data_IF_384231169744
#
_entry.id   IF_384231169744
#
_cell.length_a   1.000
_cell.length_b   1.000
_cell.length_c   1.000
_cell.angle_alpha   90.00
_cell.angle_beta   90.00
_cell.angle_gamma   90.00
#
_symmetry.space_group_name_H-M   'P 1'
#
loop_
_entity.id
_entity.type
_entity.pdbx_description
1 polymer ?
#
# COMPACT_ATOMS: atom_id res chain seq x y z
N UNK A 1 -10.05 25.55 -8.29
CA UNK A 1 -8.93 25.28 -9.66
C UNK A 1 -7.55 24.63 -8.90
N UNK A 2 -6.79 25.91 -7.88
CA UNK A 2 -5.92 25.04 -7.06
C UNK A 2 -5.92 23.89 -6.31
N UNK A 3 -6.81 23.70 -5.85
CA UNK A 3 -7.43 22.83 -4.67
C UNK A 3 -7.78 21.68 -5.28
N UNK A 4 -8.49 21.34 -6.77
CA UNK A 4 -8.50 20.39 -7.10
C UNK A 4 -7.28 19.50 -7.56
N UNK A 5 -6.75 20.37 -8.45
CA UNK A 5 -5.51 20.09 -9.03
C UNK A 5 -4.16 19.52 -7.49
N UNK A 6 -4.32 19.93 -6.55
CA UNK A 6 -3.42 19.28 -5.07
C UNK A 6 -4.51 18.02 -4.75
N UNK A 7 -5.16 17.70 -5.02
CA UNK A 7 -6.54 17.01 -4.26
C UNK A 7 -6.19 15.90 -5.34
N UNK A 8 -6.28 15.95 -7.01
CA UNK A 8 -5.42 15.44 -7.71
C UNK A 8 -4.03 14.74 -7.65
N UNK A 9 -3.31 15.75 -7.35
CA UNK A 9 -1.94 15.26 -7.27
C UNK A 9 -1.70 14.50 -6.25
N UNK A 10 -2.05 14.29 -4.98
CA UNK A 10 -1.97 13.99 -4.14
C UNK A 10 -2.79 11.90 -4.36
N UNK A 11 -3.84 12.21 -4.96
CA UNK A 11 -4.07 10.99 -5.72
C UNK A 11 -3.29 10.29 -6.24
N UNK A 12 -2.70 10.98 -7.17
CA UNK A 12 -1.42 10.44 -8.35
C UNK A 12 -0.76 10.13 -7.58
N UNK A 13 -0.24 10.72 -6.20
CA UNK A 13 0.86 10.25 -5.13
C UNK A 13 0.85 8.76 -4.86
N UNK A 14 -0.56 8.94 -4.11
CA UNK A 14 -0.74 7.56 -3.16
C UNK A 14 -0.51 6.52 -4.36
N UNK A 15 -1.32 6.95 -5.76
CA UNK A 15 -1.35 5.55 -6.60
C UNK A 15 -0.09 4.98 -7.08
N UNK A 16 0.73 6.17 -6.88
CA UNK A 16 2.64 5.79 -7.49
C UNK A 16 2.73 4.60 -6.40
N UNK A 17 3.19 5.18 -5.25
CA UNK A 17 3.04 4.44 -3.85
C UNK A 17 2.25 3.31 -3.77
N UNK A 18 1.12 3.23 -4.36
CA UNK A 18 0.72 1.69 -3.66
C UNK A 18 1.00 0.71 -5.09
N UNK A 19 1.34 1.38 -6.34
CA UNK A 19 1.85 0.63 -7.58
C UNK A 19 3.03 0.10 -7.41
N UNK A 20 3.92 1.06 -6.09
CA UNK A 20 5.36 0.39 -6.37
C UNK A 20 5.50 -0.72 -5.26
N UNK A 21 4.80 -0.22 -4.03
CA UNK A 21 4.26 -1.80 -3.07
C UNK A 21 3.92 -2.56 -3.20
N UNK A 22 2.95 -2.94 -4.34
CA UNK A 22 2.34 -3.78 -4.92
C UNK A 22 3.41 -4.53 -5.93
N UNK A 23 4.35 -4.18 -6.79
CA UNK A 23 5.31 -4.34 -7.43
C UNK A 23 6.53 -5.03 -6.68
N UNK A 24 6.69 -4.26 -5.67
CA UNK A 24 7.94 -5.07 -4.67
C UNK A 24 7.31 -6.03 -3.87
N UNK A 25 6.53 -6.19 -2.97
CA UNK A 25 5.88 -7.47 -2.52
C UNK A 25 5.26 -8.39 -3.59
N UNK A 26 4.77 -8.15 -4.56
CA UNK A 26 4.68 -9.11 -5.89
C UNK A 26 5.75 -10.10 -6.34
N UNK A 27 7.04 -9.74 -6.53
CA UNK A 27 8.33 -9.75 -6.45
C UNK A 27 8.71 -10.68 -5.29
N UNK A 28 8.70 -9.95 -4.20
CA UNK A 28 9.18 -10.97 -3.12
C UNK A 28 8.81 -12.45 -3.10
N UNK A 29 7.01 -12.27 -3.71
CA UNK A 29 6.02 -13.45 -3.44
C UNK A 29 6.78 -14.54 -4.80
N UNK A 30 7.28 -13.93 -5.50
CA UNK A 30 7.64 -14.62 -6.85
C UNK A 30 9.11 -15.56 -6.31
N UNK A 31 9.86 -14.97 -5.51
CA UNK A 31 11.08 -15.40 -5.63
C UNK A 31 11.68 -16.11 -3.55
N UNK A 32 9.99 -16.41 -3.24
CA UNK A 32 10.08 -17.20 -2.29
C UNK A 32 9.66 -18.70 -2.12
N UNK A 33 10.97 -19.35 -1.77
CA UNK A 33 11.57 -21.09 -1.79
C UNK A 33 10.44 -22.12 -0.54
N UNK A 34 9.94 -21.24 0.25
CA UNK A 34 9.35 -22.32 1.65
C UNK A 34 8.08 -21.52 1.92
N UNK A 35 7.56 -20.97 1.40
CA UNK A 35 5.60 -20.77 1.53
C UNK A 35 6.25 -19.07 2.06
N UNK A 36 4.92 -18.42 2.17
CA UNK A 36 4.97 -16.38 2.18
C UNK A 36 4.61 -16.18 3.59
N UNK A 37 5.22 -15.66 4.32
CA UNK A 37 5.08 -15.12 5.58
C UNK A 37 3.49 -14.48 5.48
N UNK A 38 2.71 -14.75 6.19
CA UNK A 38 1.54 -14.25 6.04
C UNK A 38 1.43 -12.67 6.47
N UNK A 39 2.27 -12.02 6.73
CA UNK A 39 2.77 -10.71 6.62
C UNK A 39 2.98 -10.34 5.28
N UNK A 40 3.81 -10.93 4.22
CA UNK A 40 3.57 -10.45 3.21
C UNK A 40 2.70 -10.59 2.41
N UNK A 41 1.88 -11.28 2.86
CA UNK A 41 0.13 -11.46 2.22
C UNK A 41 -0.71 -10.87 2.50
N UNK A 42 -0.57 -10.50 3.64
CA UNK A 42 -1.54 -9.10 4.32
C UNK A 42 -0.77 -7.56 3.51
N UNK A 43 0.51 -7.67 3.32
CA UNK A 43 1.17 -6.41 2.11
C UNK A 43 0.60 -6.79 0.71
N UNK A 44 0.67 -7.79 0.30
CA UNK A 44 0.06 -7.98 -0.79
C UNK A 44 -1.76 -7.60 -1.13
N UNK A 45 -2.48 -7.98 0.12
CA UNK A 45 -4.25 -7.66 0.33
C UNK A 45 -4.23 -5.79 0.29
N UNK A 46 -3.18 -5.43 1.28
CA UNK A 46 -3.60 -4.14 1.70
C UNK A 46 -3.40 -3.22 0.14
N UNK A 47 -2.66 -3.57 -0.36
CA UNK A 47 -1.80 -2.73 -1.79
C UNK A 47 -2.88 -3.03 -2.84
N UNK A 48 -3.31 -4.56 -2.91
CA UNK A 48 -4.16 -4.64 -3.67
C UNK A 48 -6.08 -3.67 -3.30
N UNK A 49 -6.07 -3.85 -2.00
CA UNK A 49 -7.38 -3.16 -1.77
C UNK A 49 -7.13 -1.64 -2.38
N UNK A 50 -5.86 -1.02 -1.26
CA UNK A 50 -5.96 0.65 -1.56
C UNK A 50 -5.95 0.85 -3.24
N UNK A 51 -5.26 -0.38 -4.75
CA UNK A 51 -5.90 -0.01 -5.75
C UNK A 51 -7.08 0.22 -6.34
N UNK A 52 -7.83 -0.83 -5.64
CA UNK A 52 -9.18 -1.03 -5.49
C UNK A 52 -10.01 0.18 -5.40
N UNK A 53 -9.38 0.83 -4.18
CA UNK A 53 -10.17 1.78 -3.42
C UNK A 53 -9.88 3.19 -4.29
N UNK A 54 -8.02 3.20 -4.85
CA UNK A 54 -8.06 4.17 -5.93
C UNK A 54 -9.12 4.16 -7.02
N UNK A 55 -9.32 3.51 -7.78
CA UNK A 55 -10.04 3.27 -9.05
C UNK A 55 -11.52 3.71 -8.38
N UNK A 56 -12.24 4.10 -7.78
CA UNK A 56 -13.50 4.89 -6.98
C UNK A 56 -13.27 6.27 -6.48
N UNK A 57 -12.33 6.33 -5.95
CA UNK A 57 -11.21 7.73 -5.63
C UNK A 57 -11.01 8.43 -7.07
N UNK A 58 -10.52 8.36 -7.75
CA UNK A 58 -10.38 8.87 -8.75
C UNK A 58 -11.67 9.79 -10.00
N UNK A 59 -12.05 8.95 -10.28
CA UNK A 59 -13.43 9.54 -11.24
C UNK A 59 -14.47 10.59 -9.85
N UNK A 60 -14.18 10.01 -8.97
CA UNK A 60 -15.02 11.31 -7.45
C UNK A 60 -13.86 12.15 -7.34
N UNK A 61 -12.61 12.49 -8.12
CA UNK A 61 -12.19 13.75 -8.36
C UNK A 61 -12.40 14.39 -8.67
N UNK A 62 -12.82 13.89 -10.43
CA UNK A 62 -13.24 15.07 -11.24
C UNK A 62 -14.61 15.58 -11.23
N UNK A 63 -15.21 14.96 -10.18
CA UNK A 63 -16.53 15.53 -10.22
C UNK A 63 -17.21 15.06 -8.30
N UNK A 64 -17.31 16.09 -8.17
CA UNK A 64 -17.82 15.63 -6.55
C UNK A 64 -19.48 15.32 -6.63
N UNK A 65 -20.10 15.44 -7.78
CA UNK A 65 -21.71 14.97 -7.64
C UNK A 65 -21.74 13.43 -8.05
N UNK A 66 -20.30 12.94 -8.66
CA UNK A 66 -20.21 11.83 -8.82
C UNK A 66 -20.00 10.76 -7.88
N UNK A 67 -19.26 11.71 -6.80
CA UNK A 67 -19.34 11.12 -5.30
C UNK A 67 -20.59 10.74 -5.06
N UNK A 68 -21.20 9.50 -5.09
CA UNK A 68 -22.54 9.49 -4.05
C UNK A 68 -22.40 10.01 -2.22
N UNK A 69 -21.63 9.86 -1.74
CA UNK A 69 -21.69 10.61 -0.78
C UNK A 69 -20.08 10.88 -0.19
N UNK A 70 -19.59 12.18 0.24
CA UNK A 70 -18.15 12.76 0.52
C UNK A 70 -17.20 12.03 1.73
N UNK A 71 -18.19 11.17 2.48
CA UNK A 71 -18.27 10.74 3.54
C UNK A 71 -17.19 9.22 3.07
N UNK A 72 -17.46 8.13 1.83
CA UNK A 72 -17.32 7.66 1.54
C UNK A 72 -15.62 7.65 0.98
N UNK A 73 -15.37 8.53 0.84
CA UNK A 73 -13.98 9.06 0.78
C UNK A 73 -13.26 9.00 1.38
N UNK A 74 -13.69 9.69 2.77
CA UNK A 74 -12.86 9.85 3.65
C UNK A 74 -12.43 8.52 4.23
N UNK A 75 -13.85 7.65 4.57
CA UNK A 75 -13.63 6.18 5.04
C UNK A 75 -12.46 5.79 4.75
N UNK A 76 -12.48 5.41 3.00
CA UNK A 76 -11.58 5.00 1.90
C UNK A 76 -9.91 5.12 2.50
N UNK A 77 -10.14 6.82 2.55
CA UNK A 77 -8.25 7.05 3.15
C UNK A 77 -8.49 6.58 4.34
N UNK A 78 -8.58 7.08 5.59
CA UNK A 78 -8.45 6.48 6.55
C UNK A 78 -8.31 5.14 6.51
N UNK A 79 -9.38 4.36 5.68
CA UNK A 79 -8.49 2.60 6.15
C UNK A 79 -7.41 2.69 5.18
N UNK A 80 -7.27 3.03 4.09
CA UNK A 80 -5.89 2.64 3.67
C UNK A 80 -4.79 3.19 4.14
N UNK A 81 -5.43 4.21 5.34
CA UNK A 81 -3.74 5.03 5.97
C UNK A 81 -3.45 3.59 6.98
N UNK A 82 -4.69 3.05 7.39
CA UNK A 82 -4.29 2.05 8.76
C UNK A 82 -3.66 1.05 8.48
N UNK A 83 -4.09 0.32 6.91
CA UNK A 83 -3.74 -0.83 6.91
C UNK A 83 -2.52 -0.59 6.27
N UNK A 84 -1.87 0.24 5.33
CA UNK A 84 -0.48 1.04 4.65
C UNK A 84 0.40 1.30 6.19
N UNK A 85 0.11 1.59 7.63
CA UNK A 85 1.03 1.92 8.79
C UNK A 85 0.91 0.62 9.49
N UNK A 86 -0.07 -0.56 9.34
CA UNK A 86 0.05 -1.58 9.93
C UNK A 86 0.81 -2.43 9.39
N UNK A 87 1.06 -2.89 7.93
CA UNK A 87 1.47 -3.41 6.90
C UNK A 87 2.83 -3.06 7.29
N UNK A 88 3.19 -1.59 7.28
CA UNK A 88 4.40 -1.02 7.18
C UNK A 88 5.53 -1.93 8.73
N UNK A 89 4.81 -1.44 9.61
CA UNK A 89 4.72 -2.16 11.28
C UNK A 89 5.28 -3.47 11.17
N UNK A 90 4.47 -4.06 10.69
CA UNK A 90 4.53 -5.63 10.52
C UNK A 90 5.59 -6.01 9.61
N UNK A 91 5.64 -5.62 8.44
CA UNK A 91 6.71 -5.47 7.87
C UNK A 91 8.73 -5.47 8.12
N UNK A 92 8.56 -4.28 8.91
CA UNK A 92 9.36 -3.78 9.97
C UNK A 92 9.79 -4.96 10.76
N UNK A 93 8.93 -4.81 11.56
CA UNK A 93 8.71 -6.39 12.87
C UNK A 93 9.55 -6.99 12.14
N UNK A 94 9.26 -8.01 11.10
CA UNK A 94 10.07 -9.27 10.45
C UNK A 94 11.27 -9.06 10.13
N UNK A 95 12.03 -7.80 9.63
CA UNK A 95 12.68 -7.63 8.97
C UNK A 95 14.40 -7.17 10.14
N UNK A 96 13.98 -8.53 11.34
CA UNK A 96 14.96 -8.60 12.25
C UNK A 96 15.81 -9.21 11.89
N UNK A 97 16.59 -8.01 11.78
CA UNK A 97 18.16 -8.25 11.05
C UNK A 97 19.27 -9.03 12.16
N UNK A 98 18.79 -10.56 11.99
CA UNK A 98 19.58 -11.43 12.90
C UNK A 98 21.35 -11.28 12.02
N UNK A 99 22.34 -10.75 12.71
CA UNK A 99 24.00 -10.53 12.57
C UNK A 99 24.43 -11.54 12.04
N UNK A 100 24.37 -11.97 10.66
CA UNK A 100 25.15 -12.53 10.00
C UNK A 100 26.70 -12.44 10.28
N UNK A 101 27.20 -12.44 11.34
CA UNK A 101 28.75 -12.62 11.44
C UNK A 101 28.69 -13.98 12.25
N UNK A 102 29.51 -14.86 11.23
CA UNK A 102 30.48 -15.94 11.74
C UNK A 102 31.02 -16.13 10.32
N UNK A 103 31.87 -15.87 10.30
CA UNK A 103 33.03 -16.37 9.52
C UNK A 103 33.38 -17.45 10.47
N UNK A 104 33.84 -18.78 9.62
CA UNK A 104 34.44 -20.22 10.23
C UNK A 104 35.10 -20.44 8.76
N UNK A 105 36.57 -19.89 8.47
CA UNK A 105 36.98 -20.83 7.84
C UNK A 105 37.56 -22.12 8.79
N UNK A 106 37.20 -23.03 7.98
CA UNK A 106 38.10 -24.39 8.51
C UNK A 106 37.83 -25.53 7.26
#
# INVERSE_FOLDING_TARGET
MAMNAIQLGLRLWEFLWTLLVMALVGNMIADSFSGNPATVNYAMFVSAFSMFSLFYLVPASFNLDWAIHPIIMIVLDTLNAIFFLTAGIALAARLEAHSCSNNLGI
#
